data_IF_132009602485
#
_entry.id   IF_132009602485
#
_cell.length_a   1.000
_cell.length_b   1.000
_cell.length_c   1.000
_cell.angle_alpha   90.00
_cell.angle_beta   90.00
_cell.angle_gamma   90.00
#
_symmetry.space_group_name_H-M   'P 1'
#
loop_
_entity.id
_entity.type
_entity.pdbx_description
1 polymer ?
#
# COMPACT_ATOMS: atom_id res chain seq x y z
N UNK A 1 13.89 -18.15 -10.84
CA UNK A 1 12.57 -18.30 -11.78
C UNK A 1 12.82 -16.73 -11.62
N UNK A 2 13.02 -15.74 -12.66
CA UNK A 2 13.55 -14.52 -12.66
C UNK A 2 11.58 -14.19 -13.07
N UNK A 3 10.88 -13.57 -12.86
CA UNK A 3 9.54 -12.81 -12.99
C UNK A 3 10.52 -11.49 -13.95
N UNK A 4 9.73 -11.35 -15.35
CA UNK A 4 9.92 -10.71 -16.12
C UNK A 4 9.72 -9.23 -15.52
N UNK A 5 9.15 -8.66 -14.49
CA UNK A 5 8.74 -7.18 -14.25
C UNK A 5 9.76 -6.32 -14.08
N UNK A 6 9.58 -4.89 -15.09
CA UNK A 6 10.75 -3.59 -15.31
C UNK A 6 10.78 -3.79 -13.81
N UNK A 7 11.74 -3.28 -13.46
CA UNK A 7 12.16 -2.58 -12.10
C UNK A 7 12.59 -1.34 -12.69
N UNK A 8 12.23 -0.29 -11.92
CA UNK A 8 12.63 1.14 -12.62
C UNK A 8 12.78 1.93 -11.18
N UNK A 9 13.77 2.76 -11.02
CA UNK A 9 13.50 3.89 -10.31
C UNK A 9 12.52 4.76 -11.25
N UNK A 10 11.63 5.09 -9.87
CA UNK A 10 10.62 6.14 -10.38
C UNK A 10 10.61 7.68 -10.14
N UNK A 11 10.19 8.46 -10.38
CA UNK A 11 10.34 10.06 -9.68
C UNK A 11 8.76 10.00 -9.38
N UNK A 12 8.31 9.94 -7.92
CA UNK A 12 6.84 10.68 -7.96
C UNK A 12 7.01 11.85 -7.18
N UNK A 13 5.75 12.99 -7.36
CA UNK A 13 5.49 14.21 -6.47
C UNK A 13 5.39 13.63 -5.53
N UNK A 14 5.69 14.14 -3.81
CA UNK A 14 5.52 13.91 -2.99
C UNK A 14 3.47 13.98 -2.66
N UNK A 15 2.84 13.04 -2.10
CA UNK A 15 1.44 12.98 -1.81
C UNK A 15 1.19 13.92 -1.28
N UNK A 16 1.91 14.36 -0.08
CA UNK A 16 1.56 15.46 1.06
C UNK A 16 1.97 17.30 0.57
N UNK A 17 3.08 17.61 0.22
CA UNK A 17 3.05 18.69 -0.43
C UNK A 17 3.30 18.92 -1.29
N UNK A 18 3.18 17.99 -2.40
CA UNK A 18 3.65 18.40 -3.75
C UNK A 18 4.60 19.06 -4.17
N UNK A 19 5.41 19.55 -3.49
CA UNK A 19 6.77 20.51 -3.48
C UNK A 19 7.81 19.71 -3.91
N UNK A 20 7.81 18.54 -3.66
CA UNK A 20 9.38 17.52 -3.79
C UNK A 20 9.17 16.57 -4.37
N UNK A 21 9.72 16.14 -5.39
CA UNK A 21 10.06 14.54 -5.75
C UNK A 21 10.15 13.79 -4.93
N UNK A 22 10.25 12.65 -4.72
CA UNK A 22 10.56 11.60 -3.78
C UNK A 22 10.85 10.25 -5.01
N UNK A 23 12.40 9.31 -4.62
CA UNK A 23 12.73 8.50 -5.65
C UNK A 23 11.59 7.35 -4.78
N UNK A 24 11.19 6.51 -5.81
CA UNK A 24 10.48 4.92 -5.57
C UNK A 24 10.73 4.20 -6.67
N UNK A 25 11.36 2.96 -5.92
CA UNK A 25 11.24 2.22 -6.97
C UNK A 25 9.78 1.73 -6.80
N UNK A 26 9.68 1.38 -8.47
CA UNK A 26 8.11 0.52 -8.75
C UNK A 26 8.82 -0.63 -9.57
N UNK A 27 8.05 -2.04 -8.94
CA UNK A 27 8.40 -3.51 -9.11
C UNK A 27 7.00 -3.49 -10.21
N UNK A 28 6.72 -3.81 -11.54
CA UNK A 28 5.59 -4.23 -11.89
C UNK A 28 5.23 -5.90 -11.75
N UNK A 29 4.03 -5.81 -11.53
CA UNK A 29 3.00 -7.03 -11.33
C UNK A 29 3.34 -7.90 -12.46
N UNK A 30 3.44 -9.31 -11.89
CA UNK A 30 3.82 -10.12 -12.79
C UNK A 30 3.60 -11.76 -12.76
N UNK A 31 3.09 -12.40 -13.92
CA UNK A 31 2.59 -13.54 -13.49
C UNK A 31 3.80 -14.55 -13.14
N UNK A 32 3.44 -15.24 -11.73
CA UNK A 32 4.57 -16.16 -11.39
C UNK A 32 3.80 -17.36 -11.59
N UNK A 33 5.02 -18.23 -12.11
CA UNK A 33 4.90 -19.38 -12.05
C UNK A 33 4.96 -20.32 -11.07
N UNK A 34 4.30 -20.96 -10.09
CA UNK A 34 3.84 -21.92 -8.90
C UNK A 34 4.63 -23.56 -9.45
N UNK A 35 5.43 -23.77 -9.21
CA UNK A 35 5.66 -25.68 -9.56
C UNK A 35 5.57 -26.23 -8.07
N UNK A 36 4.36 -27.28 -8.06
CA UNK A 36 4.21 -28.13 -6.98
C UNK A 36 4.84 -29.46 -7.90
N UNK A 37 5.79 -30.10 -7.03
CA UNK A 37 6.54 -31.71 -7.91
C UNK A 37 5.89 -33.05 -6.47
N UNK A 38 4.99 -33.87 -6.88
CA UNK A 38 5.40 -34.74 -6.46
C UNK A 38 5.41 -35.84 -7.11
N UNK A 39 5.24 -37.23 -6.25
CA UNK A 39 5.72 -38.84 -7.45
C UNK A 39 4.91 -39.13 -8.56
N UNK A 40 4.14 -38.58 -8.83
CA UNK A 40 3.76 -38.72 -9.57
C UNK A 40 3.09 -37.54 -10.95
N UNK A 41 3.97 -36.84 -10.45
CA UNK A 41 3.95 -35.57 -11.42
C UNK A 41 4.38 -34.24 -11.03
N UNK A 42 4.70 -32.93 -12.04
CA UNK A 42 4.66 -31.81 -11.63
C UNK A 42 3.79 -31.11 -12.00
N UNK A 43 2.85 -30.60 -11.45
CA UNK A 43 1.82 -28.97 -11.59
C UNK A 43 2.26 -27.90 -11.70
N UNK A 44 2.17 -26.94 -12.65
CA UNK A 44 2.35 -25.67 -12.55
C UNK A 44 1.26 -25.04 -12.26
N UNK A 45 0.81 -24.03 -11.87
CA UNK A 45 -0.08 -22.67 -10.92
C UNK A 45 0.90 -21.65 -11.07
N UNK A 46 -0.30 -20.75 -12.30
CA UNK A 46 0.26 -19.43 -12.78
C UNK A 46 -0.63 -18.67 -11.82
N UNK A 47 0.22 -17.81 -10.71
CA UNK A 47 -0.74 -16.71 -9.99
C UNK A 47 0.03 -15.10 -10.51
N UNK A 48 -0.99 -14.68 -10.03
CA UNK A 48 -0.83 -13.05 -10.41
C UNK A 48 -0.14 -12.24 -9.36
N UNK A 49 1.00 -11.57 -9.56
CA UNK A 49 1.61 -10.94 -8.21
C UNK A 49 1.12 -9.35 -8.69
N UNK A 50 0.47 -8.79 -7.55
CA UNK A 50 0.34 -7.64 -7.79
C UNK A 50 1.44 -6.30 -7.78
N UNK A 51 1.58 -5.34 -8.33
CA UNK A 51 2.38 -3.65 -8.49
C UNK A 51 2.88 -3.93 -6.89
N UNK A 52 4.09 -3.66 -6.97
CA UNK A 52 4.76 -2.92 -5.35
C UNK A 52 5.47 -1.62 -5.67
N UNK A 53 5.05 -0.93 -4.72
CA UNK A 53 5.39 0.56 -4.90
C UNK A 53 6.54 0.77 -3.65
N UNK A 54 8.14 0.58 -3.77
CA UNK A 54 8.90 1.05 -2.26
C UNK A 54 9.39 2.08 -2.34
N UNK A 55 8.52 3.68 -1.58
CA UNK A 55 9.42 4.40 -1.33
C UNK A 55 11.04 4.75 -0.62
N UNK A 56 11.99 5.28 -1.55
CA UNK A 56 13.30 4.87 -1.12
C UNK A 56 13.50 6.28 -0.01
N UNK A 57 13.05 7.54 0.00
CA UNK A 57 13.58 8.75 0.73
C UNK A 57 12.39 9.51 1.65
N UNK A 58 12.90 9.85 2.29
CA UNK A 58 11.96 10.87 3.36
C UNK A 58 12.00 12.27 2.46
N UNK A 59 9.97 12.92 2.68
CA UNK A 59 10.48 13.94 2.18
C UNK A 59 11.17 14.51 2.74
N UNK A 60 12.04 15.77 1.97
CA UNK A 60 12.75 16.74 2.54
C UNK A 60 12.14 18.19 2.68
N UNK A 61 10.84 18.43 2.22
CA UNK A 61 10.02 19.11 2.58
C UNK A 61 9.30 19.61 3.84
N UNK A 62 9.02 17.79 3.74
CA UNK A 62 7.85 17.52 4.41
C UNK A 62 8.00 17.09 5.88
N UNK A 63 8.81 16.61 6.18
CA UNK A 63 9.30 15.97 6.69
C UNK A 63 8.65 14.30 6.76
N UNK A 64 7.73 13.71 6.42
CA UNK A 64 6.82 12.86 6.19
C UNK A 64 8.28 11.36 6.04
N UNK A 65 8.00 10.35 6.55
CA UNK A 65 8.62 9.02 6.83
C UNK A 65 7.80 8.41 5.10
N UNK A 66 9.44 7.98 4.79
CA UNK A 66 8.89 6.78 3.97
C UNK A 66 7.84 5.83 4.15
N UNK A 67 7.44 5.46 5.11
CA UNK A 67 6.40 4.36 5.39
C UNK A 67 5.21 5.44 5.35
N UNK A 68 4.88 6.53 5.79
CA UNK A 68 3.81 7.29 5.15
C UNK A 68 3.64 7.81 3.96
N UNK A 69 4.50 7.79 3.34
CA UNK A 69 4.36 8.30 1.88
C UNK A 69 4.18 7.10 0.98
N UNK A 70 4.87 5.70 1.36
CA UNK A 70 4.07 4.38 0.85
C UNK A 70 2.84 4.08 0.97
N UNK A 71 2.41 4.21 2.43
CA UNK A 71 0.85 3.99 2.75
C UNK A 71 -0.14 4.79 1.69
N UNK A 72 0.09 6.24 1.60
CA UNK A 72 -0.14 6.97 1.05
C UNK A 72 -0.60 6.83 -0.49
N UNK A 73 0.32 5.98 -1.07
CA UNK A 73 0.56 5.64 -2.49
C UNK A 73 -0.22 4.69 -2.59
N UNK A 74 -0.20 3.04 -1.34
CA UNK A 74 -0.67 2.33 -2.01
C UNK A 74 -2.24 2.37 -1.24
N UNK A 75 -2.55 3.41 -1.12
CA UNK A 75 -4.41 3.89 -0.67
C UNK A 75 -4.78 3.54 0.42
N UNK A 76 -3.96 3.35 1.32
CA UNK A 76 -4.25 2.81 2.85
C UNK A 76 -4.50 3.65 3.84
N UNK A 77 -3.99 4.82 3.46
CA UNK A 77 -4.09 6.21 4.23
C UNK A 77 -5.29 6.70 3.47
N UNK A 78 -6.47 6.58 4.11
CA UNK A 78 -7.72 7.48 4.08
C UNK A 78 -7.16 8.77 4.55
N UNK A 79 -6.75 9.84 3.72
CA UNK A 79 -6.38 11.45 3.87
C UNK A 79 -6.99 12.15 4.85
N UNK A 80 -8.12 11.74 5.45
CA UNK A 80 -8.65 11.89 6.60
C UNK A 80 -8.54 11.12 7.87
N UNK A 81 -7.41 11.16 8.62
CA UNK A 81 -7.84 10.38 10.18
C UNK A 81 -9.39 10.99 10.24
N UNK A 82 -10.30 10.54 10.37
CA UNK A 82 -11.59 11.06 10.75
C UNK A 82 -11.57 11.37 12.55
N UNK A 83 -11.57 12.59 12.76
CA UNK A 83 -11.58 13.57 14.34
C UNK A 83 -12.33 12.28 15.09
N UNK A 84 -12.15 12.06 16.24
CA UNK A 84 -12.78 11.43 17.32
C UNK A 84 -14.01 11.57 17.47
N UNK A 85 -14.58 12.99 17.80
CA UNK A 85 -16.24 13.32 17.15
C UNK A 85 -16.80 12.78 15.95
N UNK A 86 -15.83 13.03 14.71
CA UNK A 86 -16.54 11.99 13.73
C UNK A 86 -16.69 10.88 13.77
N UNK A 87 -16.34 10.33 14.55
CA UNK A 87 -16.49 8.78 14.82
C UNK A 87 -17.46 8.32 15.58
N UNK A 88 -17.65 9.45 16.45
CA UNK A 88 -18.99 9.21 17.62
C UNK A 88 -20.11 9.56 16.79
N UNK A 89 -19.98 10.46 16.00
CA UNK A 89 -21.33 11.15 15.11
C UNK A 89 -21.49 9.37 14.41
N UNK A 90 -21.03 8.94 13.54
CA UNK A 90 -20.98 7.92 12.84
C UNK A 90 -21.43 6.64 13.80
N UNK A 91 -21.20 6.53 14.75
CA UNK A 91 -21.76 5.41 15.98
C UNK A 91 -22.91 5.85 16.06
N UNK A 92 -23.51 6.84 16.60
CA UNK A 92 -24.55 7.65 16.86
C UNK A 92 -25.76 7.40 15.80
N UNK A 93 -25.40 7.32 14.28
CA UNK A 93 -25.76 7.91 13.25
C UNK A 93 -26.59 6.43 12.73
N UNK A 94 -25.69 5.32 13.34
CA UNK A 94 -25.98 4.13 13.28
C UNK A 94 -26.39 3.30 14.53
N UNK A 95 -27.34 3.81 15.68
CA UNK A 95 -27.60 4.12 16.39
C UNK A 95 -27.01 2.77 17.25
N UNK A 96 -26.04 2.80 17.57
CA UNK A 96 -25.48 1.84 17.98
C UNK A 96 -24.83 2.76 19.57
N UNK A 97 -25.13 2.66 20.61
CA UNK A 97 -24.66 2.78 21.98
C UNK A 97 -23.09 2.97 22.11
N UNK A 98 -22.35 3.99 22.58
CA UNK A 98 -21.03 4.07 22.47
C UNK A 98 -20.86 3.56 24.10
N UNK A 99 -21.28 3.42 25.05
CA UNK A 99 -21.34 3.07 26.17
C UNK A 99 -21.83 2.09 26.58
N UNK A 100 -21.41 0.90 27.32
CA UNK A 100 -22.57 -0.49 27.61
C UNK A 100 -22.58 0.08 28.79
N UNK A 101 -23.98 0.27 29.50
CA UNK A 101 -23.96 0.33 31.17
C UNK A 101 -23.79 -1.39 31.60
N UNK A 102 -23.06 -1.75 32.30
CA UNK A 102 -23.01 -3.07 33.06
C UNK A 102 -23.62 -3.15 34.63
#
# INVERSE_FOLDING_TARGET
MSGLGRKGETEIECPFCKKAKVRMFHKEGYYQAKVSRISAGAKTTYHWVPDTYEVLEDCPNCGKRKKEIQKALEGEVSTKKLSHKERIKRIKESGLPTRIEV
#
